data_IF_982818133455
#
_entry.id   IF_982818133455
#
_cell.length_a   1.000
_cell.length_b   1.000
_cell.length_c   1.000
_cell.angle_alpha   90.00
_cell.angle_beta   90.00
_cell.angle_gamma   90.00
#
_symmetry.space_group_name_H-M   'P 1'
#
loop_
_entity.id
_entity.type
_entity.pdbx_description
1 polymer ?
#
# COMPACT_ATOMS: atom_id res chain seq x y z
N UNK A 1 -3.84 43.46 26.46
CA UNK A 1 -4.34 42.66 25.19
C UNK A 1 -3.60 42.46 23.97
N UNK A 2 -2.92 41.31 23.64
CA UNK A 2 -2.39 41.14 22.86
C UNK A 2 -2.90 40.14 21.46
N UNK A 3 -3.22 41.42 20.71
CA UNK A 3 -3.48 40.36 19.08
C UNK A 3 -2.99 39.43 18.79
N UNK A 4 -3.45 38.23 18.55
CA UNK A 4 -2.76 37.18 18.00
C UNK A 4 -3.29 37.42 16.35
N UNK A 5 -2.23 38.11 15.70
CA UNK A 5 -2.43 37.78 14.11
C UNK A 5 -2.63 36.40 13.39
N UNK A 6 -3.90 35.94 13.04
CA UNK A 6 -4.38 34.43 12.65
C UNK A 6 -3.17 34.95 10.93
N UNK A 7 -2.11 33.95 10.80
CA UNK A 7 -1.67 34.11 9.47
C UNK A 7 -2.55 33.00 8.74
N UNK A 8 -3.47 33.71 7.71
CA UNK A 8 -3.95 32.35 7.12
C UNK A 8 -2.98 31.97 5.90
N UNK A 9 -2.48 30.65 6.21
CA UNK A 9 -1.83 29.58 5.58
C UNK A 9 -3.05 29.48 4.19
N UNK A 10 -2.47 29.72 3.02
CA UNK A 10 -3.03 29.31 1.80
C UNK A 10 -3.03 28.04 1.16
N UNK A 11 -2.65 26.98 2.44
CA UNK A 11 -2.56 25.62 2.28
C UNK A 11 -3.54 24.80 2.97
N UNK A 12 -3.73 24.07 2.22
CA UNK A 12 -4.98 23.39 3.20
C UNK A 12 -4.61 22.27 4.53
N UNK A 13 -5.56 22.36 5.30
CA UNK A 13 -5.17 21.49 6.29
C UNK A 13 -4.52 20.01 6.07
N UNK A 14 -3.55 20.17 7.19
CA UNK A 14 -2.48 18.85 7.13
C UNK A 14 -3.54 17.65 7.64
N UNK A 15 -2.83 16.68 6.87
CA UNK A 15 -3.93 15.46 7.40
C UNK A 15 -2.71 14.35 8.12
N UNK A 16 -3.17 14.40 9.21
CA UNK A 16 -1.67 13.46 9.98
C UNK A 16 -1.79 11.93 9.47
N UNK A 17 -0.39 11.72 9.10
CA UNK A 17 -0.29 10.59 8.54
C UNK A 17 -0.38 9.32 9.86
N UNK A 18 -0.71 9.04 11.18
CA UNK A 18 -0.96 8.33 12.00
C UNK A 18 -2.33 8.17 11.86
N UNK A 19 -3.10 8.41 10.77
CA UNK A 19 -4.51 7.92 10.90
C UNK A 19 -4.41 6.76 9.94
N UNK A 20 -3.94 6.85 9.12
CA UNK A 20 -3.34 5.67 7.86
C UNK A 20 -2.72 4.47 8.96
N UNK A 21 -2.07 4.45 10.03
CA UNK A 21 -1.00 3.85 11.11
C UNK A 21 -2.84 2.79 12.00
N UNK A 22 -3.37 4.05 12.55
CA UNK A 22 -5.01 3.60 12.87
C UNK A 22 -5.90 2.58 11.97
N UNK A 23 -5.83 3.60 10.95
CA UNK A 23 -6.56 2.33 9.58
C UNK A 23 -6.26 0.92 9.38
N UNK A 24 -4.68 0.74 9.82
CA UNK A 24 -4.34 -0.59 9.26
C UNK A 24 -4.43 -1.31 10.24
N UNK A 25 -4.36 -0.69 11.64
CA UNK A 25 -4.47 -1.59 13.12
C UNK A 25 -6.37 -1.72 13.10
N UNK A 26 -7.11 -0.95 12.84
CA UNK A 26 -8.44 -1.24 12.83
C UNK A 26 -9.03 -2.68 11.68
N UNK A 27 -7.93 -2.59 10.36
CA UNK A 27 -8.31 -3.59 9.52
C UNK A 27 -7.61 -4.88 9.79
N UNK A 28 -6.70 -4.80 10.69
CA UNK A 28 -5.89 -6.14 11.13
C UNK A 28 -6.76 -6.55 12.53
N UNK A 29 -7.78 -5.89 13.08
CA UNK A 29 -8.32 -5.92 14.36
C UNK A 29 -9.26 -7.09 13.90
N UNK A 30 -10.17 -6.57 12.73
CA UNK A 30 -11.07 -7.02 12.21
C UNK A 30 -11.06 -8.28 11.23
N UNK A 31 -9.91 -8.67 10.75
CA UNK A 31 -9.62 -9.54 10.16
C UNK A 31 -9.69 -10.89 10.58
N UNK A 32 -8.26 -10.32 11.83
CA UNK A 32 -7.97 -11.72 12.36
C UNK A 32 -9.57 -12.34 13.45
N UNK A 33 -10.13 -11.32 13.90
CA UNK A 33 -11.71 -11.62 14.31
C UNK A 33 -12.45 -12.71 13.10
N UNK A 34 -12.26 -12.01 11.90
CA UNK A 34 -12.87 -12.70 11.13
C UNK A 34 -12.69 -14.12 10.44
N UNK A 35 -11.06 -14.68 10.67
CA UNK A 35 -10.08 -15.07 10.04
C UNK A 35 -10.42 -16.41 11.22
N UNK A 36 -10.28 -15.97 12.83
CA UNK A 36 -10.57 -16.83 14.07
C UNK A 36 -12.07 -17.40 13.77
N UNK A 37 -12.70 -16.84 13.92
CA UNK A 37 -14.23 -17.41 13.55
C UNK A 37 -14.44 -18.90 12.38
N UNK A 38 -13.89 -18.21 11.17
CA UNK A 38 -13.62 -18.99 10.23
C UNK A 38 -12.89 -19.95 10.35
N UNK A 39 -12.27 -20.05 11.53
CA UNK A 39 -10.99 -21.42 11.18
C UNK A 39 -10.03 -21.46 10.26
N UNK A 40 -9.68 -20.27 9.77
CA UNK A 40 -8.56 -19.57 8.97
C UNK A 40 -7.59 -19.76 9.52
N UNK A 41 -6.10 -19.59 8.59
CA UNK A 41 -4.70 -19.09 9.79
C UNK A 41 -4.91 -17.97 9.73
N UNK A 42 -4.04 -17.64 10.96
CA UNK A 42 -3.43 -16.18 11.43
C UNK A 42 -3.00 -16.00 11.22
N UNK A 43 -2.06 -16.53 9.86
CA UNK A 43 -0.47 -15.72 8.71
C UNK A 43 -0.50 -15.72 7.74
N UNK A 44 0.37 -15.04 7.19
CA UNK A 44 0.26 -14.34 5.99
C UNK A 44 -0.08 -12.62 5.83
N UNK A 45 0.24 -12.01 4.57
CA UNK A 45 -0.09 -11.17 4.75
C UNK A 45 -1.07 -10.28 3.55
N UNK A 46 -1.93 -9.54 3.67
CA UNK A 46 -2.48 -8.77 3.68
C UNK A 46 -1.76 -7.66 2.08
N UNK A 47 -1.85 -8.13 0.85
CA UNK A 47 -0.83 -7.37 0.15
C UNK A 47 -1.91 -6.45 -0.94
N UNK A 48 -1.43 -5.74 -1.29
CA UNK A 48 -1.95 -4.34 -2.09
C UNK A 48 -0.92 -4.07 -3.07
N UNK A 49 -1.85 -3.82 -4.31
CA UNK A 49 -0.72 -2.56 -4.95
C UNK A 49 -1.53 -1.25 -5.00
N UNK A 50 -0.63 -0.56 -5.40
CA UNK A 50 -1.19 1.18 -5.80
C UNK A 50 -1.54 1.17 -7.01
N UNK A 51 -2.09 2.38 -7.57
CA UNK A 51 -2.41 2.81 -8.64
C UNK A 51 -0.89 2.99 -9.46
N UNK A 52 -1.11 3.11 -10.66
CA UNK A 52 -0.04 2.92 -11.51
C UNK A 52 0.29 3.98 -12.38
N UNK A 53 1.23 4.69 -12.55
CA UNK A 53 0.90 6.00 -13.88
C UNK A 53 0.10 5.40 -15.31
N UNK A 54 -0.23 6.51 -15.87
CA UNK A 54 -1.41 6.07 -17.37
C UNK A 54 -0.90 7.12 -17.64
N UNK A 55 -0.72 6.90 -19.22
CA UNK A 55 -0.50 8.02 -20.61
C UNK A 55 -2.11 7.91 -21.21
N UNK A 56 -2.48 8.83 -21.62
CA UNK A 56 -3.53 9.11 -22.88
C UNK A 56 -3.62 8.36 -23.85
N UNK A 57 -3.72 7.53 -24.44
CA UNK A 57 -4.25 6.30 -25.12
C UNK A 57 -2.54 6.05 -25.82
N UNK A 58 -2.17 5.79 -26.87
CA UNK A 58 -0.90 5.81 -27.25
C UNK A 58 0.01 7.22 -27.16
N UNK A 59 -0.32 7.80 -26.70
CA UNK A 59 0.39 9.74 -26.14
C UNK A 59 1.55 9.15 -25.44
N UNK A 60 2.29 10.11 -24.83
CA UNK A 60 3.55 10.52 -24.19
C UNK A 60 2.96 11.21 -22.98
N UNK A 61 1.39 11.88 -23.26
CA UNK A 61 0.90 12.73 -22.12
C UNK A 61 0.50 11.92 -21.22
N UNK A 62 1.51 11.77 -19.77
CA UNK A 62 1.14 11.72 -18.81
C UNK A 62 -0.21 12.55 -17.86
N UNK A 63 -1.08 11.79 -17.60
CA UNK A 63 -1.94 12.07 -16.76
C UNK A 63 -2.32 12.21 -15.31
N UNK A 64 -2.62 13.07 -14.90
CA UNK A 64 -2.57 13.38 -13.28
C UNK A 64 -2.97 12.45 -12.07
N UNK A 65 -1.90 12.02 -11.87
CA UNK A 65 -2.01 10.78 -10.85
C UNK A 65 -2.95 10.97 -9.48
N UNK A 66 -3.91 9.94 -9.75
CA UNK A 66 -4.52 9.49 -8.29
C UNK A 66 -4.17 8.17 -8.06
N UNK A 67 -4.04 8.46 -6.57
CA UNK A 67 -3.77 7.14 -5.82
C UNK A 67 -5.26 5.91 -5.84
N UNK A 68 -5.29 4.92 -5.81
CA UNK A 68 -6.02 3.72 -5.79
C UNK A 68 -6.68 3.87 -4.35
N UNK A 69 -8.26 3.87 -4.02
CA UNK A 69 -8.16 4.36 -2.92
C UNK A 69 -7.86 3.43 -1.53
N UNK A 70 -8.36 2.28 -2.03
CA UNK A 70 -7.99 1.16 -0.75
C UNK A 70 -6.58 1.10 -0.69
N UNK A 71 -5.73 1.55 -1.24
CA UNK A 71 -4.39 1.95 -1.09
C UNK A 71 -3.69 3.42 -0.25
N UNK A 72 -4.79 3.91 -0.83
CA UNK A 72 -4.20 5.11 -0.19
C UNK A 72 -4.62 5.34 0.79
N UNK A 73 -6.59 4.60 1.59
CA UNK A 73 -6.65 4.84 3.04
C UNK A 73 -5.54 4.07 3.31
N UNK A 74 -5.03 2.50 3.83
CA UNK A 74 -4.01 2.09 4.35
C UNK A 74 -2.61 2.76 5.09
N UNK A 75 -2.45 3.91 3.14
CA UNK A 75 -1.03 3.43 2.91
C UNK A 75 -0.54 4.90 3.10
N UNK A 76 -1.48 5.91 2.55
CA UNK A 76 -1.85 7.20 2.23
C UNK A 76 -0.48 8.04 1.34
N UNK A 77 0.08 6.58 0.27
CA UNK A 77 0.93 7.15 -0.38
C UNK A 77 0.30 7.77 -1.45
N UNK A 78 1.56 9.07 -2.26
CA UNK A 78 1.11 9.58 -3.17
C UNK A 78 1.53 9.41 -4.33
N UNK A 79 2.66 8.54 -4.45
CA UNK A 79 3.79 8.28 -5.48
C UNK A 79 2.83 6.91 -6.17
N UNK A 80 2.90 6.97 -7.53
CA UNK A 80 2.73 5.42 -8.56
C UNK A 80 3.56 4.33 -7.87
N UNK A 81 3.03 3.18 -8.96
CA UNK A 81 3.97 2.03 -9.00
C UNK A 81 4.12 1.69 -7.37
N UNK A 82 3.64 1.75 -6.10
CA UNK A 82 4.31 1.08 -5.23
C UNK A 82 3.06 0.36 -4.58
N UNK A 83 3.72 -0.79 -3.72
CA UNK A 83 2.72 -1.96 -3.32
C UNK A 83 3.28 -1.89 -1.66
N UNK A 84 1.99 -2.64 -1.40
CA UNK A 84 2.20 -2.40 0.27
C UNK A 84 1.49 -3.90 1.10
N UNK A 85 2.63 -4.16 1.57
CA UNK A 85 2.24 -5.51 2.85
C UNK A 85 2.14 -5.49 4.06
N UNK A 86 1.08 -6.03 5.00
CA UNK A 86 0.62 -5.87 6.22
C UNK A 86 0.43 -7.58 7.06
N UNK A 87 1.57 -7.92 7.69
CA UNK A 87 1.64 -8.98 8.48
C UNK A 87 0.63 -9.36 9.37
N UNK A 88 -0.16 -10.49 9.35
CA UNK A 88 -1.41 -10.16 9.77
C UNK A 88 -1.06 -10.63 11.49
N UNK A 89 0.18 -11.49 11.35
CA UNK A 89 0.58 -12.20 12.74
C UNK A 89 1.27 -11.04 13.63
N UNK A 90 2.16 -9.99 12.86
CA UNK A 90 2.88 -9.16 14.06
C UNK A 90 2.51 -7.83 13.92
N UNK A 91 1.45 -7.51 12.73
CA UNK A 91 0.78 -5.81 12.70
C UNK A 91 2.20 -5.27 11.45
N UNK A 92 3.16 -5.90 11.80
CA UNK A 92 4.36 -5.06 10.48
C UNK A 92 3.51 -4.81 8.98
N UNK A 93 3.83 -3.76 8.64
CA UNK A 93 3.35 -2.94 7.69
C UNK A 93 4.74 -2.54 6.78
N UNK A 94 4.44 -2.98 5.62
CA UNK A 94 5.58 -3.15 4.73
C UNK A 94 5.43 -2.50 3.13
N UNK A 95 6.32 -1.48 3.04
CA UNK A 95 5.90 -0.53 1.76
C UNK A 95 7.43 -1.13 0.82
N UNK A 96 6.71 -0.82 -0.57
CA UNK A 96 7.87 -1.36 -1.34
C UNK A 96 7.57 -0.18 -2.60
N UNK A 97 8.98 0.41 -2.86
CA UNK A 97 9.05 1.49 -3.52
C UNK A 97 9.38 0.99 -5.21
N UNK A 98 9.33 1.41 -6.30
CA UNK A 98 10.10 1.36 -7.17
C UNK A 98 11.23 1.83 -7.41
N UNK A 99 11.79 0.80 -7.86
CA UNK A 99 13.55 1.21 -7.90
C UNK A 99 13.47 2.53 -9.33
N UNK A 100 13.95 3.83 -9.19
CA UNK A 100 14.16 4.66 -10.27
C UNK A 100 15.32 4.62 -10.76
N UNK A 101 15.35 4.72 -11.93
CA UNK A 101 16.65 5.20 -12.56
C UNK A 101 17.91 5.96 -12.24
N UNK A 102 19.09 6.31 -12.25
CA UNK A 102 19.91 7.52 -12.28
C UNK A 102 19.33 8.50 -12.55
N UNK A 103 18.69 8.50 -14.14
CA UNK A 103 18.25 9.43 -15.33
C UNK A 103 16.97 10.21 -15.05
N UNK A 104 16.41 9.11 -13.63
CA UNK A 104 15.07 9.83 -13.68
C UNK A 104 15.11 11.47 -12.70
N UNK A 105 16.18 11.35 -11.85
CA UNK A 105 16.88 12.91 -11.07
C UNK A 105 16.81 13.57 -11.94
N UNK A 106 17.10 13.45 -13.60
CA UNK A 106 17.25 14.83 -14.63
C UNK A 106 15.92 15.55 -14.64
N UNK A 107 14.91 15.13 -14.64
CA UNK A 107 13.42 14.84 -15.16
C UNK A 107 12.44 15.39 -14.45
N UNK A 108 12.50 14.03 -13.12
CA UNK A 108 11.76 14.29 -12.08
C UNK A 108 11.42 14.78 -10.63
N UNK A 109 12.82 14.80 -10.62
CA UNK A 109 13.56 15.49 -9.23
C UNK A 109 14.19 14.27 -8.26
N UNK A 110 14.70 14.83 -7.82
CA UNK A 110 15.41 13.80 -6.44
C UNK A 110 14.92 12.15 -6.09
N UNK A 111 15.88 11.48 -6.32
CA UNK A 111 15.21 10.28 -5.96
C UNK A 111 15.23 10.47 -4.09
N UNK A 112 14.78 9.57 -3.87
CA UNK A 112 14.10 9.70 -2.43
C UNK A 112 14.93 8.37 -1.93
N UNK A 113 15.36 8.21 -0.70
CA UNK A 113 15.91 6.94 -0.49
C UNK A 113 14.47 6.06 0.52
N UNK A 114 14.92 5.10 0.92
CA UNK A 114 14.13 4.43 1.12
C UNK A 114 13.78 4.85 2.83
N UNK A 115 14.61 5.14 3.37
CA UNK A 115 14.46 5.43 4.61
C UNK A 115 13.52 6.91 4.69
N UNK A 116 13.44 7.77 3.62
CA UNK A 116 12.74 8.92 3.64
C UNK A 116 11.15 8.47 3.50
N UNK A 117 10.79 7.74 2.78
CA UNK A 117 9.18 6.78 2.64
C UNK A 117 8.91 6.20 4.00
N UNK A 118 10.26 5.75 4.57
CA UNK A 118 9.74 5.15 5.97
C UNK A 118 9.23 5.70 7.12
N UNK A 119 10.22 6.83 7.55
CA UNK A 119 9.26 8.35 7.91
C UNK A 119 8.41 8.83 7.39
N UNK A 120 8.15 8.89 6.16
CA UNK A 120 7.38 9.35 5.45
C UNK A 120 5.52 8.67 6.14
N UNK A 121 5.65 7.67 5.87
CA UNK A 121 4.72 6.89 5.57
C UNK A 121 4.82 5.97 6.84
N UNK A 122 4.89 6.20 7.78
CA UNK A 122 5.04 5.37 9.16
C UNK A 122 4.98 4.19 9.12
N UNK A 123 5.80 3.27 8.09
CA UNK A 123 5.74 1.95 8.04
C UNK A 123 6.52 1.48 9.35
N UNK A 124 6.59 0.40 8.94
CA UNK A 124 7.69 -0.94 9.61
C UNK A 124 9.01 -0.91 8.83
N UNK A 125 8.62 -0.96 7.62
CA UNK A 125 10.31 -1.52 6.77
C UNK A 125 9.51 -1.08 5.34
N UNK A 126 10.54 -0.47 4.49
CA UNK A 126 10.73 -0.46 2.98
C UNK A 126 11.54 -1.11 2.23
N UNK A 127 11.08 -1.87 1.21
CA UNK A 127 11.62 -2.63 0.09
C UNK A 127 11.98 -1.58 -1.11
N UNK A 128 12.72 -2.53 -1.72
CA UNK A 128 11.86 -2.14 -3.84
C UNK A 128 11.20 -2.96 -3.88
N UNK A 129 10.45 -2.89 -4.86
CA UNK A 129 9.29 -3.63 -5.82
C UNK A 129 9.99 -5.14 -6.34
N UNK A 130 11.01 -4.73 -6.80
CA UNK A 130 11.70 -5.89 -7.24
C UNK A 130 12.42 -6.83 -6.06
N UNK A 131 12.48 -6.80 -4.93
CA UNK A 131 12.48 -7.64 -3.74
C UNK A 131 11.37 -8.02 -3.28
N UNK A 132 10.34 -7.86 -3.58
CA UNK A 132 8.80 -8.25 -3.00
C UNK A 132 8.67 -9.78 -3.10
N UNK A 133 8.96 -10.79 -4.10
CA UNK A 133 9.09 -12.13 -3.58
C UNK A 133 9.89 -12.25 -2.29
N UNK A 134 11.45 -11.89 -2.63
CA UNK A 134 12.74 -12.29 -0.92
C UNK A 134 12.11 -12.03 -0.10
N UNK A 135 11.24 -10.42 0.45
CA UNK A 135 11.53 -9.87 1.62
C UNK A 135 9.98 -11.17 2.09
N UNK A 136 9.16 -10.69 1.22
CA UNK A 136 7.61 -11.47 1.75
C UNK A 136 7.89 -13.01 2.21
N UNK A 137 8.74 -13.68 1.34
CA UNK A 137 9.60 -15.06 1.85
C UNK A 137 10.42 -14.82 3.55
N UNK A 138 11.02 -14.28 3.58
CA UNK A 138 12.22 -13.86 4.81
C UNK A 138 11.20 -13.41 5.73
N UNK A 139 10.10 -12.90 5.45
CA UNK A 139 9.77 -11.84 6.46
C UNK A 139 7.81 -13.00 7.08
N UNK A 140 7.92 -14.34 6.49
CA UNK A 140 6.84 -15.09 6.88
C UNK A 140 7.37 -15.77 7.76
N UNK A 141 6.93 -16.27 8.97
CA UNK A 141 6.47 -17.03 9.39
C UNK A 141 6.04 -18.11 9.69
N UNK A 142 5.54 -18.71 9.19
CA UNK A 142 4.48 -19.88 8.59
C UNK A 142 6.03 -21.06 7.69
N UNK A 143 5.23 -22.13 7.94
CA UNK A 143 5.66 -23.56 6.82
C UNK A 143 5.97 -23.16 5.62
N UNK A 144 6.72 -23.38 4.92
CA UNK A 144 6.07 -23.19 3.30
C UNK A 144 5.80 -21.87 2.58
N UNK A 145 4.88 -21.82 1.73
CA UNK A 145 4.98 -20.55 0.93
C UNK A 145 4.02 -19.34 1.58
N UNK A 146 4.41 -18.17 2.05
CA UNK A 146 3.48 -17.15 2.33
C UNK A 146 2.16 -17.28 1.97
N UNK A 147 1.24 -17.15 3.17
CA UNK A 147 0.06 -16.76 2.55
C UNK A 147 -0.63 -15.70 1.86
N UNK A 148 -0.76 -14.91 0.78
CA UNK A 148 -1.58 -13.27 0.79
C UNK A 148 -3.00 -13.29 0.25
N UNK A 149 -3.43 -12.36 1.32
CA UNK A 149 -4.90 -11.86 1.43
C UNK A 149 -5.11 -10.87 0.28
N UNK A 150 -5.64 -10.67 -0.92
CA UNK A 150 -5.70 -9.99 -1.81
C UNK A 150 -6.92 -9.14 -1.75
N UNK A 151 -7.09 -8.26 -2.21
CA UNK A 151 -8.29 -7.30 -2.23
C UNK A 151 -9.12 -7.48 -3.65
N UNK A 152 -10.50 -8.38 -3.44
CA UNK A 152 -11.44 -8.91 -4.73
C UNK A 152 -12.60 -8.53 -4.07
N UNK A 153 -13.73 -7.86 -4.90
CA UNK A 153 -15.04 -7.38 -4.42
C UNK A 153 -15.41 -6.48 -5.47
N UNK A 154 -16.74 -6.72 -5.30
CA UNK A 154 -17.84 -5.75 -6.32
C UNK A 154 -18.31 -4.57 -5.40
N UNK A 155 -17.85 -3.47 -6.13
CA UNK A 155 -18.20 -2.03 -5.83
C UNK A 155 -19.90 -2.15 -5.86
N UNK A 156 -20.70 -1.62 -5.10
CA UNK A 156 -22.06 -1.90 -5.35
C UNK A 156 -22.91 -0.62 -6.01
N UNK A 157 -22.01 0.67 -6.38
CA UNK A 157 -22.40 1.85 -6.92
C UNK A 157 -21.85 1.79 -8.67
N UNK A 158 -20.71 0.71 -8.44
CA UNK A 158 -20.33 1.00 -9.96
C UNK A 158 -20.49 -0.13 -10.84
N UNK A 159 -20.08 -1.37 -10.37
CA UNK A 159 -20.44 -2.74 -10.51
C UNK A 159 -19.32 -3.43 -10.78
N UNK A 160 -18.23 -2.47 -10.60
CA UNK A 160 -16.76 -3.10 -11.04
C UNK A 160 -16.05 -3.95 -9.78
N UNK A 161 -15.02 -4.77 -10.22
CA UNK A 161 -14.69 -5.42 -9.07
C UNK A 161 -13.27 -4.87 -8.74
N UNK A 162 -13.01 -4.64 -7.51
CA UNK A 162 -11.79 -4.13 -7.41
C UNK A 162 -10.47 -5.23 -7.83
N UNK A 163 -9.91 -4.72 -8.35
CA UNK A 163 -8.60 -5.92 -9.39
C UNK A 163 -7.51 -6.43 -7.96
N UNK A 164 -7.67 -7.67 -8.13
CA UNK A 164 -6.53 -8.13 -7.27
C UNK A 164 -5.17 -7.73 -7.49
N UNK A 165 -4.10 -7.34 -6.69
CA UNK A 165 -2.58 -6.91 -7.04
C UNK A 165 -2.06 -8.57 -7.92
N UNK A 166 -1.29 -7.54 -8.88
CA UNK A 166 -0.98 -8.42 -9.71
C UNK A 166 0.87 -8.09 -9.84
N UNK A 167 1.63 -9.53 -9.49
CA UNK A 167 2.70 -9.01 -9.64
C UNK A 167 3.75 -10.58 -10.35
N UNK A 168 4.14 -10.61 -10.79
CA UNK A 168 4.78 -11.54 -12.43
C UNK A 168 4.84 -13.27 -11.32
N UNK A 169 4.87 -13.61 -9.44
CA UNK A 169 5.58 -14.66 -8.84
C UNK A 169 4.02 -15.01 -8.48
N UNK A 170 2.86 -14.27 -8.38
CA UNK A 170 1.55 -14.69 -7.77
C UNK A 170 1.25 -15.85 -8.31
N UNK A 171 1.42 -16.09 -9.53
CA UNK A 171 1.55 -18.13 -9.74
C UNK A 171 1.55 -18.84 -9.05
N UNK A 172 2.60 -18.72 -7.93
CA UNK A 172 2.82 -19.55 -7.09
C UNK A 172 2.01 -19.55 -5.85
N UNK A 173 1.57 -18.78 -5.40
CA UNK A 173 0.62 -18.48 -4.09
C UNK A 173 -0.78 -18.90 -4.36
N UNK A 174 -1.64 -19.58 -3.20
CA UNK A 174 -2.98 -19.63 -2.84
C UNK A 174 -3.73 -18.31 -2.59
N UNK A 175 -4.34 -18.21 -3.33
CA UNK A 175 -5.58 -17.12 -3.13
C UNK A 175 -6.63 -17.39 -2.33
N UNK A 176 -6.77 -16.53 -0.81
CA UNK A 176 -7.85 -16.72 -0.42
C UNK A 176 -9.26 -14.97 -0.69
N UNK A 177 -9.79 -15.26 -1.56
CA UNK A 177 -10.58 -14.26 -1.50
C UNK A 177 -11.73 -14.26 -0.24
N UNK A 178 -11.24 -12.92 0.32
CA UNK A 178 -12.87 -12.53 1.54
C UNK A 178 -14.38 -11.89 0.24
N UNK A 179 -15.09 -12.84 -0.03
CA UNK A 179 -16.64 -11.68 0.10
C UNK A 179 -17.01 -11.38 0.98
N UNK A 180 -17.11 -9.61 0.77
CA UNK A 180 -18.64 -9.62 1.99
C UNK A 180 -19.38 -10.10 1.82
#
# INVERSE_FOLDING_TARGET
MASSSSSSSLSPPGVPLELHVTNREKLLSSLRHDLSHSSRPLHGFVFLQGGDEQTRHDTDHIELFRQESFFAYLFGVREPGFYGAIDITTGNSILFAPRLPSDYAVWLGEVKPLSHFKERYMVSMVYYTDEITEVLHDQFQGSGKPLLFLLHGLNTDSNNYAKPAQFEVLTSYIFLSHHK
#
